data_IF_128024887250
#
_entry.id   IF_128024887250
#
_cell.length_a   1.000
_cell.length_b   1.000
_cell.length_c   1.000
_cell.angle_alpha   90.00
_cell.angle_beta   90.00
_cell.angle_gamma   90.00
#
_symmetry.space_group_name_H-M   'P 1'
#
loop_
_entity.id
_entity.type
_entity.pdbx_description
1 polymer ?
#
# COMPACT_ATOMS: atom_id res chain seq x y z
N UNK A 1 4.05 19.62 2.60
CA UNK A 1 4.85 18.18 2.22
C UNK A 1 3.76 18.28 0.62
N UNK A 2 5.01 17.94 0.09
CA UNK A 2 4.59 17.42 -1.73
C UNK A 2 4.42 16.27 -1.70
N UNK A 3 3.85 15.90 -3.37
CA UNK A 3 3.83 14.97 -3.25
C UNK A 3 4.68 13.35 -3.21
N UNK A 4 5.97 14.21 -3.79
CA UNK A 4 7.43 13.85 -3.69
C UNK A 4 8.00 12.92 -2.49
N UNK A 5 7.28 13.72 -1.58
CA UNK A 5 7.61 12.76 -0.34
C UNK A 5 6.51 11.66 0.13
N UNK A 6 5.49 11.28 -0.74
CA UNK A 6 4.19 10.19 -0.21
C UNK A 6 4.88 9.21 -0.93
N UNK A 7 4.92 7.59 -0.38
CA UNK A 7 5.33 6.59 -0.73
C UNK A 7 3.89 5.56 -1.38
N UNK A 8 4.05 4.59 -2.23
CA UNK A 8 2.72 3.90 -2.31
C UNK A 8 3.70 2.42 -2.08
N UNK A 9 2.92 1.43 -1.82
CA UNK A 9 3.27 -0.07 -1.21
C UNK A 9 2.34 -0.45 -1.63
N UNK A 10 2.37 -1.71 -2.75
CA UNK A 10 1.76 -2.78 -3.13
C UNK A 10 2.24 -4.15 -2.77
N UNK A 11 1.16 -5.17 -2.63
CA UNK A 11 1.39 -5.84 -2.18
C UNK A 11 2.88 -6.78 -3.43
N UNK A 12 3.92 -6.53 -3.41
CA UNK A 12 4.93 -6.96 -4.20
C UNK A 12 5.62 -6.39 -3.33
N UNK A 13 5.45 -5.56 -1.68
CA UNK A 13 6.70 -5.28 -0.82
C UNK A 13 6.43 -6.74 -0.15
N UNK A 14 8.15 -6.88 -0.02
CA UNK A 14 8.52 -8.34 0.55
C UNK A 14 8.99 -8.32 2.03
N UNK A 15 8.43 -9.05 2.55
CA UNK A 15 8.67 -9.31 3.84
C UNK A 15 10.54 -8.78 4.72
N UNK A 16 11.53 -8.93 3.45
CA UNK A 16 12.75 -8.35 4.23
C UNK A 16 12.50 -6.80 4.88
N UNK A 17 11.93 -6.09 4.52
CA UNK A 17 11.70 -5.10 4.81
C UNK A 17 10.67 -4.80 6.13
N UNK A 18 10.40 -5.67 7.05
CA UNK A 18 9.70 -5.47 8.51
C UNK A 18 11.16 -4.83 9.58
N UNK A 19 11.78 -4.86 9.64
CA UNK A 19 13.21 -4.53 10.39
C UNK A 19 12.60 -2.72 10.21
N UNK A 20 12.76 -2.19 9.12
CA UNK A 20 12.80 -1.53 8.80
C UNK A 20 11.59 -0.23 8.44
N UNK A 21 10.58 -0.81 8.98
CA UNK A 21 9.21 -0.52 8.63
C UNK A 21 8.86 0.50 9.48
N UNK A 22 9.37 0.88 10.51
CA UNK A 22 9.23 1.45 11.79
C UNK A 22 9.69 2.87 11.14
N UNK A 23 10.68 2.65 10.85
CA UNK A 23 11.63 4.20 10.16
C UNK A 23 11.32 4.63 8.75
N UNK A 24 10.12 4.46 8.52
CA UNK A 24 9.43 5.16 7.01
C UNK A 24 8.31 6.24 7.88
N UNK A 25 9.19 7.28 7.81
CA UNK A 25 8.88 8.52 7.80
C UNK A 25 7.73 9.14 7.03
N UNK A 26 7.24 9.10 5.92
CA UNK A 26 6.96 9.82 4.99
C UNK A 26 5.35 9.17 4.96
N UNK A 27 3.92 10.15 4.52
CA UNK A 27 2.93 9.40 4.01
C UNK A 27 2.84 8.17 2.93
N UNK A 28 2.17 7.07 4.08
CA UNK A 28 2.80 6.10 2.84
C UNK A 28 0.94 5.64 2.76
N UNK A 29 0.84 4.75 1.57
CA UNK A 29 -0.36 4.29 0.95
C UNK A 29 -0.09 2.76 0.87
N UNK A 30 -0.76 2.19 1.85
CA UNK A 30 -0.20 0.44 1.53
C UNK A 30 -1.90 -0.17 0.34
N UNK A 31 -1.44 -0.68 -0.58
CA UNK A 31 -2.35 -1.10 -1.62
C UNK A 31 -2.38 -2.38 -1.79
N UNK A 32 -3.60 -3.48 -1.16
CA UNK A 32 -3.79 -4.66 -1.23
C UNK A 32 -4.72 -5.65 -2.10
N UNK A 33 -4.31 -6.92 -2.46
CA UNK A 33 -5.64 -7.48 -3.05
C UNK A 33 -6.25 -8.41 -2.11
N UNK A 34 -7.48 -8.16 -1.88
CA UNK A 34 -7.66 -9.56 -0.53
C UNK A 34 -7.10 -11.18 -0.96
N UNK A 35 -7.56 -11.43 -2.07
CA UNK A 35 -7.08 -12.72 -2.72
C UNK A 35 -5.66 -13.09 -2.74
N UNK A 36 -4.60 -12.33 -2.39
CA UNK A 36 -3.34 -12.29 -2.72
C UNK A 36 -3.00 -13.17 -1.61
N UNK A 37 -2.23 -14.53 -2.40
CA UNK A 37 -2.10 -15.60 -2.18
C UNK A 37 -0.35 -15.33 -1.09
N UNK A 38 0.31 -14.87 -2.39
CA UNK A 38 1.91 -14.79 -1.87
C UNK A 38 2.22 -13.76 -0.78
N UNK A 39 1.58 -12.55 -0.66
CA UNK A 39 1.60 -11.57 0.73
C UNK A 39 -0.01 -11.37 1.15
N UNK A 40 -0.10 -12.19 1.74
CA UNK A 40 -1.78 -12.14 2.41
C UNK A 40 -2.15 -10.66 2.86
N UNK A 41 -3.14 -10.46 3.23
CA UNK A 41 -3.68 -9.06 3.97
C UNK A 41 -3.29 -8.91 5.22
N UNK A 42 -2.87 -9.70 5.64
CA UNK A 42 -2.69 -9.76 7.27
C UNK A 42 -1.53 -8.99 7.57
N UNK A 43 -0.18 -9.84 6.29
CA UNK A 43 0.93 -8.52 6.06
C UNK A 43 0.87 -7.24 6.07
N UNK A 44 0.10 -7.03 5.29
CA UNK A 44 -0.39 -5.25 4.92
C UNK A 44 -0.60 -4.64 6.23
N UNK A 45 -1.67 -5.22 7.17
CA UNK A 45 -2.39 -5.03 8.53
C UNK A 45 -1.06 -4.66 9.01
N UNK A 46 -0.05 -5.62 9.33
CA UNK A 46 1.27 -5.64 10.19
C UNK A 46 2.32 -4.24 9.79
N UNK A 47 2.31 -4.11 8.63
CA UNK A 47 3.13 -3.37 7.90
C UNK A 47 2.36 -1.66 8.33
N UNK A 48 1.03 -1.61 8.39
CA UNK A 48 0.10 -0.43 8.81
C UNK A 48 0.59 0.34 10.46
N UNK A 49 0.47 -1.08 10.97
CA UNK A 49 0.92 -1.01 12.61
C UNK A 49 2.50 -0.18 12.81
N UNK A 50 3.25 -0.60 11.80
CA UNK A 50 4.68 -0.09 11.96
C UNK A 50 5.40 1.24 11.47
N UNK A 51 4.42 0.97 10.47
CA UNK A 51 4.64 2.52 9.76
C UNK A 51 3.70 3.86 10.18
N UNK A 52 4.24 4.90 10.66
CA UNK A 52 3.59 5.96 11.87
C UNK A 52 2.34 6.32 11.07
N UNK A 53 2.76 7.06 9.84
CA UNK A 53 1.69 7.52 8.78
C UNK A 53 1.53 6.88 7.68
N UNK A 54 0.53 5.77 7.96
CA UNK A 54 0.15 5.06 6.63
C UNK A 54 -1.10 4.40 6.67
N UNK A 55 -2.16 4.26 5.78
CA UNK A 55 -3.12 4.00 5.31
C UNK A 55 -3.30 2.42 4.41
N UNK A 56 -4.49 2.33 4.19
CA UNK A 56 -4.72 0.93 3.77
C UNK A 56 -5.86 0.52 2.99
N UNK A 57 -5.58 0.63 1.51
CA UNK A 57 -6.45 0.21 1.08
C UNK A 57 -6.51 -1.43 0.42
N UNK A 58 -7.96 -2.13 0.53
CA UNK A 58 -7.83 -3.68 0.39
C UNK A 58 -9.07 -3.55 -1.16
N UNK A 59 -8.39 -4.24 -2.09
CA UNK A 59 -9.05 -4.31 -3.36
C UNK A 59 -9.75 -5.71 -3.28
N UNK A 60 -11.12 -5.75 -3.37
CA UNK A 60 -11.52 -6.95 -3.15
C UNK A 60 -11.58 -7.45 -4.60
N UNK A 61 -11.89 -8.91 -4.55
CA UNK A 61 -11.64 -9.83 -5.43
C UNK A 61 -10.07 -9.69 -6.40
N UNK A 62 -9.19 -9.00 -6.16
CA UNK A 62 -7.87 -9.05 -6.39
C UNK A 62 -6.82 -9.64 -5.92
N UNK A 63 -6.09 -10.26 -6.85
CA UNK A 63 -4.70 -10.81 -6.24
C UNK A 63 -3.65 -9.78 -5.93
N UNK A 64 -2.28 -10.49 -6.06
CA UNK A 64 -1.07 -9.64 -6.07
C UNK A 64 -0.81 -8.58 -6.93
N UNK A 65 -1.32 -8.78 -8.27
CA UNK A 65 -1.25 -7.85 -9.16
C UNK A 65 -2.46 -6.84 -9.51
N UNK A 66 -3.05 -6.39 -8.44
CA UNK A 66 -4.30 -5.54 -8.26
C UNK A 66 -4.26 -4.39 -9.10
N UNK A 67 -3.13 -4.25 -9.40
CA UNK A 67 -3.01 -2.50 -10.04
C UNK A 67 -3.48 -3.08 -11.86
N UNK A 68 -3.10 -4.46 -12.15
CA UNK A 68 -3.76 -4.74 -13.49
C UNK A 68 -4.81 -5.45 -13.26
N UNK A 69 -5.57 -6.17 -12.23
CA UNK A 69 -6.92 -6.53 -12.26
C UNK A 69 -8.15 -5.19 -11.81
N UNK A 70 -7.40 -4.13 -11.48
CA UNK A 70 -8.47 -2.90 -10.97
C UNK A 70 -7.87 -2.14 -11.74
N UNK A 71 -7.65 -1.65 -12.45
CA UNK A 71 -6.48 -0.73 -13.03
C UNK A 71 -7.19 0.93 -12.91
N UNK A 72 -8.89 1.16 -12.84
CA UNK A 72 -9.56 2.13 -12.82
C UNK A 72 -9.81 2.30 -10.83
N UNK A 73 -10.01 1.55 -10.35
CA UNK A 73 -9.81 1.79 -9.25
C UNK A 73 -8.41 1.87 -8.62
N UNK A 74 -7.42 1.06 -9.12
CA UNK A 74 -6.10 1.68 -8.39
C UNK A 74 -5.07 2.94 -9.00
N UNK A 75 -6.08 3.81 -10.35
CA UNK A 75 -5.55 4.99 -11.05
C UNK A 75 -6.42 5.79 -9.57
N UNK A 76 -7.59 5.56 -9.66
CA UNK A 76 -8.60 6.91 -8.63
C UNK A 76 -7.62 6.86 -7.25
N UNK A 77 -7.37 5.50 -6.60
CA UNK A 77 -7.14 5.85 -5.53
C UNK A 77 -5.63 6.10 -5.20
N UNK A 78 -4.48 6.18 -6.30
CA UNK A 78 -2.96 6.91 -6.21
C UNK A 78 -3.43 8.32 -6.42
N UNK A 79 -3.92 8.31 -7.21
CA UNK A 79 -4.44 9.57 -7.69
C UNK A 79 -4.91 10.70 -6.70
N UNK A 80 -5.85 10.33 -5.57
CA UNK A 80 -6.27 11.11 -4.67
C UNK A 80 -5.14 10.65 -3.94
N UNK A 81 -4.81 9.84 -3.21
CA UNK A 81 -3.24 9.67 -2.05
C UNK A 81 -2.06 11.05 -2.50
N UNK A 82 -1.92 10.83 -3.69
CA UNK A 82 -0.98 12.08 -4.42
C UNK A 82 -1.82 13.64 -4.49
N UNK A 83 -3.10 13.43 -4.42
CA UNK A 83 -3.31 15.02 -4.64
C UNK A 83 -3.01 15.81 -3.52
N UNK A 84 -2.76 17.17 -3.85
CA UNK A 84 -1.90 18.21 -2.98
C UNK A 84 -3.17 18.82 -2.26
N UNK A 85 -3.18 19.55 -1.00
CA UNK A 85 -3.90 20.21 -0.44
C UNK A 85 -4.01 21.68 -0.54
#
# INVERSE_FOLDING_TARGET
LSSAMKRVFTSVVNTFLDDYLDKIKCPTLLIWGDKDRDTPVRMAKKMKKHIPDSGLVVFANCGHFCFLEDTLKFNAVVTEFFKED
#
